data_IF_273772707549
#
_entry.id   IF_273772707549
#
_cell.length_a   1.000
_cell.length_b   1.000
_cell.length_c   1.000
_cell.angle_alpha   90.00
_cell.angle_beta   90.00
_cell.angle_gamma   90.00
#
_symmetry.space_group_name_H-M   'P 1'
#
loop_
_entity.id
_entity.type
_entity.pdbx_description
1 polymer ?
#
# COMPACT_ATOMS: atom_id res chain seq x y z
N UNK A 1 -7.95 -60.28 -4.30
CA UNK A 1 -7.70 -59.08 -4.05
C UNK A 1 -8.48 -57.00 -4.12
N UNK A 2 -8.92 -57.11 -3.32
CA UNK A 2 -9.65 -55.47 -3.45
C UNK A 2 -8.60 -54.73 -3.80
N UNK A 3 -9.06 -54.09 -5.02
CA UNK A 3 -8.76 -52.73 -5.08
C UNK A 3 -9.48 -51.56 -4.95
N UNK A 4 -9.86 -50.08 -3.91
CA UNK A 4 -10.52 -48.93 -4.21
C UNK A 4 -9.65 -48.20 -2.95
N UNK A 5 -9.63 -47.76 -2.79
CA UNK A 5 -10.20 -46.29 -3.97
C UNK A 5 -9.08 -44.72 -3.81
N UNK A 6 -8.23 -44.91 -4.83
CA UNK A 6 -7.12 -43.60 -5.43
C UNK A 6 -7.81 -42.07 -6.03
N UNK A 7 -9.05 -42.37 -6.46
CA UNK A 7 -9.32 -42.25 -7.44
C UNK A 7 -10.74 -40.81 -6.96
N UNK A 8 -10.52 -40.90 -5.68
CA UNK A 8 -11.94 -39.89 -5.36
C UNK A 8 -11.29 -38.61 -4.78
N UNK A 9 -9.87 -38.83 -4.61
CA UNK A 9 -9.30 -37.66 -3.73
C UNK A 9 -8.66 -36.46 -4.59
N UNK A 10 -8.09 -36.49 -5.78
CA UNK A 10 -7.55 -35.91 -6.61
C UNK A 10 -8.97 -34.75 -7.26
N UNK A 11 -10.01 -35.36 -7.18
CA UNK A 11 -10.97 -34.34 -7.48
C UNK A 11 -11.59 -33.49 -6.70
N UNK A 12 -11.57 -33.78 -5.68
CA UNK A 12 -12.17 -32.75 -4.68
C UNK A 12 -11.22 -31.88 -4.03
N UNK A 13 -9.87 -31.88 -4.69
CA UNK A 13 -8.93 -30.48 -4.52
C UNK A 13 -8.56 -29.25 -6.00
N UNK A 14 -9.20 -30.31 -6.62
CA UNK A 14 -9.05 -29.46 -8.28
C UNK A 14 -10.64 -28.34 -8.62
N UNK A 15 -11.39 -29.12 -7.31
CA UNK A 15 -12.66 -27.95 -7.14
C UNK A 15 -12.72 -27.11 -6.26
N UNK A 16 -11.85 -26.82 -5.50
CA UNK A 16 -11.07 -25.75 -4.81
C UNK A 16 -10.18 -24.89 -5.52
N UNK A 17 -9.79 -24.86 -6.33
CA UNK A 17 -9.23 -23.94 -7.29
C UNK A 17 -10.22 -22.93 -8.29
N UNK A 18 -11.12 -23.92 -8.45
CA UNK A 18 -12.36 -23.26 -9.52
C UNK A 18 -13.65 -22.57 -9.09
N UNK A 19 -13.56 -22.51 -7.36
CA UNK A 19 -15.35 -21.98 -7.45
C UNK A 19 -14.72 -20.57 -6.39
N UNK A 20 -13.55 -20.11 -6.49
CA UNK A 20 -13.07 -18.73 -5.67
C UNK A 20 -14.02 -17.18 -5.72
N UNK A 21 -15.04 -17.94 -6.57
CA UNK A 21 -15.97 -16.98 -7.29
C UNK A 21 -17.63 -16.77 -6.99
N UNK A 22 -17.70 -17.65 -5.83
CA UNK A 22 -18.83 -17.25 -4.87
C UNK A 22 -18.72 -16.12 -3.75
N UNK A 23 -19.55 -14.80 -4.22
CA UNK A 23 -19.68 -14.17 -3.46
C UNK A 23 -20.82 -14.36 -1.89
N UNK A 24 -19.90 -14.74 -0.70
CA UNK A 24 -20.29 -14.73 0.42
C UNK A 24 -20.19 -13.26 1.18
N UNK A 25 -21.07 -12.31 0.65
CA UNK A 25 -20.96 -11.28 1.00
C UNK A 25 -22.38 -11.10 1.68
N UNK A 26 -22.54 -11.93 2.98
CA UNK A 26 -23.73 -11.21 3.62
C UNK A 26 -22.78 -9.81 4.44
N UNK A 27 -23.76 -9.13 4.51
CA UNK A 27 -23.30 -7.82 5.18
C UNK A 27 -22.99 -8.14 6.71
N UNK A 28 -21.87 -7.96 6.54
CA UNK A 28 -20.55 -8.03 7.65
C UNK A 28 -20.23 -6.36 7.88
N UNK A 29 -19.97 -5.70 8.19
CA UNK A 29 -19.17 -4.23 8.48
C UNK A 29 -17.89 -4.37 7.55
N UNK A 30 -17.02 -3.78 6.88
CA UNK A 30 -16.05 -3.80 6.57
C UNK A 30 -15.21 -3.92 7.20
N UNK A 31 -15.30 -3.56 8.66
CA UNK A 31 -14.23 -3.84 9.87
C UNK A 31 -14.07 -5.11 9.95
N UNK A 32 -15.15 -6.42 9.89
CA UNK A 32 -15.64 -7.94 10.39
C UNK A 32 -14.66 -8.40 9.03
N UNK A 33 -14.94 -8.28 7.74
CA UNK A 33 -14.14 -8.61 6.26
C UNK A 33 -12.54 -8.15 7.03
N UNK A 34 -11.84 -7.13 7.39
CA UNK A 34 -10.49 -6.51 7.32
C UNK A 34 -10.01 -7.24 8.46
N UNK A 35 -10.62 -7.74 9.70
CA UNK A 35 -10.85 -8.05 10.80
C UNK A 35 -9.87 -9.76 10.72
N UNK A 36 -10.06 -9.88 9.67
CA UNK A 36 -9.33 -11.59 8.90
C UNK A 36 -8.60 -11.55 7.83
N UNK A 37 -8.89 -10.63 6.83
CA UNK A 37 -8.33 -10.62 5.66
C UNK A 37 -6.70 -9.76 5.93
N UNK A 38 -6.69 -8.45 6.93
CA UNK A 38 -5.40 -7.74 6.84
C UNK A 38 -4.59 -7.92 8.22
N UNK A 39 -4.78 -9.55 8.53
CA UNK A 39 -3.97 -9.91 10.21
C UNK A 39 -2.34 -10.28 9.04
N UNK A 40 -1.17 -10.27 9.72
CA UNK A 40 0.21 -10.66 9.66
C UNK A 40 0.67 -12.04 9.06
N UNK A 41 1.29 -12.25 8.27
CA UNK A 41 1.56 -13.46 7.73
C UNK A 41 3.02 -14.14 8.33
N UNK A 42 3.19 -14.49 9.09
CA UNK A 42 4.61 -14.27 9.90
C UNK A 42 4.95 -15.81 9.01
N UNK A 43 6.21 -16.59 8.92
CA UNK A 43 6.48 -17.72 8.10
C UNK A 43 6.64 -18.51 9.65
N UNK A 44 6.29 -19.82 9.30
CA UNK A 44 6.24 -20.88 10.33
C UNK A 44 7.70 -21.05 11.12
N UNK A 45 7.92 -21.35 12.36
CA UNK A 45 9.18 -21.56 13.10
C UNK A 45 9.99 -22.43 12.16
N UNK A 46 11.39 -21.88 12.16
CA UNK A 46 12.13 -22.82 11.08
C UNK A 46 11.86 -22.91 9.23
N UNK A 47 10.91 -22.16 8.82
CA UNK A 47 10.50 -21.71 7.53
C UNK A 47 11.87 -21.29 6.99
N UNK A 48 13.02 -22.28 5.87
CA UNK A 48 13.87 -21.42 5.32
C UNK A 48 13.74 -20.59 4.43
N UNK A 49 12.97 -19.36 4.72
CA UNK A 49 12.68 -18.72 4.05
C UNK A 49 12.62 -17.39 4.84
N UNK A 50 12.23 -17.82 6.28
CA UNK A 50 12.72 -16.61 7.39
C UNK A 50 13.10 -15.57 7.01
N UNK A 51 14.33 -15.56 6.49
CA UNK A 51 15.25 -14.38 6.11
C UNK A 51 14.79 -13.40 5.08
N UNK A 52 14.20 -13.91 4.58
CA UNK A 52 13.64 -13.40 3.54
C UNK A 52 11.93 -12.21 3.66
N UNK A 53 11.81 -12.65 4.98
CA UNK A 53 10.17 -12.03 5.13
C UNK A 53 10.32 -10.76 5.45
N UNK A 54 9.30 -10.02 5.07
CA UNK A 54 9.41 -8.16 4.89
C UNK A 54 7.24 -8.66 4.59
N UNK A 55 7.41 -7.82 5.61
CA UNK A 55 5.88 -7.65 6.16
C UNK A 55 5.54 -6.16 6.56
N UNK A 56 4.17 -5.10 6.03
CA UNK A 56 4.02 -3.95 6.35
C UNK A 56 2.68 -3.50 6.28
N UNK A 57 2.07 -2.55 7.09
CA UNK A 57 1.02 -1.94 6.88
C UNK A 57 1.74 -0.27 6.47
N UNK A 58 0.77 -0.16 5.46
CA UNK A 58 1.20 1.31 4.44
C UNK A 58 -0.21 2.24 4.93
N UNK A 59 0.29 3.57 5.26
CA UNK A 59 -1.26 4.08 5.26
C UNK A 59 -0.41 5.58 4.52
N UNK A 60 -1.87 6.29 4.05
CA UNK A 60 -1.71 7.61 3.55
C UNK A 60 -2.84 8.56 4.00
N UNK A 61 -2.20 9.39 3.67
CA UNK A 61 -3.41 10.79 3.78
C UNK A 61 -2.91 11.99 2.61
N UNK A 62 -3.77 12.24 2.77
CA UNK A 62 -4.03 13.69 1.35
C UNK A 62 -5.64 15.00 1.98
N UNK A 63 -5.12 15.76 2.77
CA UNK A 63 -5.59 17.01 3.11
C UNK A 63 -5.26 18.69 2.52
N UNK A 64 -6.17 18.64 1.25
CA UNK A 64 -5.99 19.71 0.07
C UNK A 64 -6.22 20.97 1.03
N UNK A 65 -6.98 20.77 2.25
CA UNK A 65 -7.27 22.00 2.72
C UNK A 65 -6.21 23.15 3.01
N UNK A 66 -5.34 21.99 4.06
CA UNK A 66 -4.17 22.46 4.83
C UNK A 66 -2.91 22.32 3.79
N UNK A 67 -2.93 21.81 2.68
CA UNK A 67 -1.77 21.10 2.14
C UNK A 67 -0.97 20.60 2.46
N UNK A 68 -1.80 19.05 3.27
CA UNK A 68 -0.34 18.38 3.86
C UNK A 68 -1.14 17.12 3.47
N UNK A 69 -0.05 16.45 3.19
CA UNK A 69 0.49 14.43 2.68
C UNK A 69 1.02 14.21 3.88
N UNK A 70 0.82 12.89 4.22
CA UNK A 70 1.34 12.19 5.23
C UNK A 70 1.19 10.62 4.52
N UNK A 71 2.37 9.52 4.54
CA UNK A 71 2.44 8.16 5.24
C UNK A 71 3.39 7.90 6.12
N UNK A 72 3.20 6.61 6.48
CA UNK A 72 3.92 6.08 7.34
C UNK A 72 3.82 4.46 7.27
N UNK A 73 4.81 3.58 7.65
CA UNK A 73 4.73 2.06 7.44
C UNK A 73 5.25 1.34 8.73
N UNK A 74 4.60 0.57 9.06
CA UNK A 74 4.82 -0.08 10.04
C UNK A 74 5.59 -1.64 9.93
N UNK A 75 6.85 -2.00 9.63
CA UNK A 75 7.20 -2.84 9.24
C UNK A 75 8.18 -3.91 10.15
N UNK A 76 7.79 -5.50 9.64
CA UNK A 76 8.90 -6.28 10.40
C UNK A 76 9.13 -6.76 9.02
N UNK A 77 10.65 -7.45 9.70
CA UNK A 77 11.59 -7.84 8.56
C UNK A 77 12.65 -8.99 8.91
N UNK A 78 13.17 -10.01 7.76
CA UNK A 78 13.89 -10.61 8.64
C UNK A 78 12.71 -12.39 9.18
N UNK A 79 14.00 -12.91 10.23
CA UNK A 79 13.23 -14.22 10.85
C UNK A 79 12.82 -13.71 12.30
N UNK A 80 11.74 -13.04 12.08
CA UNK A 80 10.74 -13.22 13.13
C UNK A 80 10.80 -14.00 14.42
N UNK A 81 10.59 -14.73 14.43
CA UNK A 81 11.10 -15.82 15.38
C UNK A 81 12.30 -16.14 15.71
N UNK A 82 13.44 -15.36 15.16
CA UNK A 82 15.32 -15.28 16.18
C UNK A 82 15.36 -13.70 15.80
N UNK A 83 15.51 -13.23 17.26
CA UNK A 83 15.07 -11.71 17.06
C UNK A 83 16.71 -10.92 16.86
N UNK A 84 17.85 -12.23 16.87
CA UNK A 84 18.97 -11.54 16.20
C UNK A 84 19.29 -11.44 14.56
N UNK A 85 18.23 -11.77 14.50
CA UNK A 85 17.91 -11.65 12.91
C UNK A 85 16.78 -11.14 11.98
N UNK A 86 16.29 -10.34 12.81
CA UNK A 86 15.02 -9.81 12.56
C UNK A 86 15.25 -8.30 12.96
N UNK A 87 14.14 -7.14 12.05
CA UNK A 87 14.08 -6.02 12.83
C UNK A 87 12.71 -5.45 12.52
N UNK A 88 12.27 -4.95 13.53
CA UNK A 88 11.36 -4.20 13.27
C UNK A 88 11.75 -2.06 12.66
N UNK A 89 10.82 -1.39 11.74
CA UNK A 89 11.27 0.08 11.96
C UNK A 89 9.43 0.82 11.55
N UNK A 90 9.55 1.89 12.10
CA UNK A 90 8.43 2.54 11.65
C UNK A 90 8.85 3.47 10.81
N UNK A 91 8.13 4.04 9.60
CA UNK A 91 8.57 5.11 8.59
C UNK A 91 7.53 6.47 9.08
N UNK A 92 7.95 6.90 9.09
CA UNK A 92 7.01 8.70 8.95
C UNK A 92 7.68 9.31 7.82
N UNK A 93 6.71 10.06 6.65
CA UNK A 93 6.81 10.86 6.05
C UNK A 93 6.33 11.85 6.56
N UNK A 94 5.89 13.20 6.00
CA UNK A 94 4.88 14.31 6.25
C UNK A 94 5.78 15.56 5.19
N UNK A 95 4.51 15.97 4.72
CA UNK A 95 5.00 17.34 4.04
C UNK A 95 3.82 18.21 4.06
N UNK A 96 4.12 19.45 4.72
CA UNK A 96 3.03 20.92 4.78
C UNK A 96 3.52 21.74 4.05
N UNK A 97 2.95 23.02 4.29
CA UNK A 97 3.14 24.45 3.81
C UNK A 97 4.69 25.04 4.35
N UNK A 98 4.84 24.23 5.65
CA UNK A 98 5.96 24.65 6.37
C UNK A 98 7.30 24.05 5.87
N UNK A 99 7.15 22.79 6.37
CA UNK A 99 8.27 21.66 6.46
C UNK A 99 7.85 20.47 6.03
N UNK A 100 8.56 19.76 5.33
CA UNK A 100 8.84 18.52 5.28
C UNK A 100 9.94 17.27 5.33
N UNK A 101 9.38 16.59 6.12
CA UNK A 101 10.16 15.47 7.01
C UNK A 101 10.16 13.76 6.72
N UNK A 102 11.32 13.06 6.91
CA UNK A 102 11.19 11.39 6.74
C UNK A 102 11.81 11.11 7.83
N UNK A 103 11.36 10.14 8.63
CA UNK A 103 12.26 9.64 9.49
C UNK A 103 12.08 7.52 9.61
N UNK A 104 12.89 7.12 9.89
CA UNK A 104 13.22 5.89 9.92
C UNK A 104 13.56 5.33 10.83
N UNK A 105 12.79 4.64 11.71
CA UNK A 105 12.95 4.61 13.02
C UNK A 105 12.78 2.98 13.46
N UNK A 106 14.16 2.59 13.47
CA UNK A 106 14.82 1.30 13.79
C UNK A 106 14.57 0.50 15.02
N UNK A 107 13.82 -0.16 15.31
CA UNK A 107 13.49 -0.95 16.84
C UNK A 107 14.12 -2.23 16.59
N UNK A 108 15.07 -3.34 17.65
CA UNK A 108 15.07 -4.64 17.91
C UNK A 108 13.71 -5.39 17.81
N UNK A 109 13.42 -6.45 17.06
CA UNK A 109 11.89 -7.27 16.65
C UNK A 109 11.33 -7.22 18.08
N UNK A 110 12.34 -7.33 18.96
CA UNK A 110 11.70 -7.10 20.54
C UNK A 110 10.77 -6.19 21.26
N UNK A 111 10.41 -5.06 20.40
CA UNK A 111 10.07 -4.18 20.96
C UNK A 111 8.95 -3.78 20.23
N UNK A 112 8.60 -5.29 18.77
CA UNK A 112 7.48 -5.11 18.70
C UNK A 112 6.57 -6.25 18.82
N UNK A 113 5.47 -5.83 19.09
CA UNK A 113 4.13 -7.06 19.38
C UNK A 113 3.08 -7.03 18.10
N UNK A 114 2.84 -8.10 17.59
CA UNK A 114 1.98 -8.21 16.14
C UNK A 114 1.23 -9.47 16.91
N UNK A 115 0.23 -9.50 15.68
CA UNK A 115 -0.85 -10.64 16.14
C UNK A 115 -1.21 -11.37 14.29
N UNK A 116 -0.84 -12.51 14.43
CA UNK A 116 -1.58 -13.32 12.50
C UNK A 116 -2.85 -13.50 12.84
N UNK A 117 -4.00 -13.20 13.88
CA UNK A 117 -5.24 -13.44 13.95
C UNK A 117 -5.71 -11.98 14.31
N UNK A 118 -4.88 -10.80 14.14
CA UNK A 118 -6.16 -9.43 14.25
C UNK A 118 -4.86 -8.46 13.30
N UNK A 119 -5.54 -7.55 12.65
CA UNK A 119 -4.54 -6.70 11.92
C UNK A 119 -3.90 -5.58 13.20
N UNK A 120 -3.29 -6.03 14.13
CA UNK A 120 -2.91 -5.64 15.62
C UNK A 120 -1.37 -5.39 14.93
N UNK A 121 -0.89 -4.60 15.32
CA UNK A 121 0.45 -4.51 15.58
C UNK A 121 1.13 -3.13 16.29
N UNK A 122 2.10 -2.89 17.19
CA UNK A 122 2.78 -2.33 17.90
C UNK A 122 4.56 -2.26 18.02
N UNK A 123 5.13 -1.35 17.24
CA UNK A 123 6.15 -1.01 17.55
C UNK A 123 6.68 0.09 18.33
N UNK A 124 7.54 0.03 19.61
CA UNK A 124 7.93 0.80 20.36
C UNK A 124 6.27 1.38 20.94
N UNK A 125 6.40 3.19 20.75
CA UNK A 125 4.99 3.64 20.70
C UNK A 125 4.49 3.68 19.83
N UNK A 126 4.25 3.33 18.49
CA UNK A 126 3.94 3.21 17.57
C UNK A 126 2.92 2.17 17.23
N UNK A 127 1.13 2.26 16.62
CA UNK A 127 0.61 0.98 16.21
C UNK A 127 -0.45 1.54 15.95
N UNK A 128 -0.85 0.23 15.17
CA UNK A 128 -2.14 0.18 14.54
C UNK A 128 -2.96 -1.25 14.79
N UNK A 129 -4.30 -0.61 15.37
CA UNK A 129 -5.68 -1.81 15.51
C UNK A 129 -6.74 -1.16 15.04
N UNK A 130 -7.50 -2.13 14.45
CA UNK A 130 -8.30 -2.07 13.91
C UNK A 130 -9.31 -2.35 14.79
N UNK A 131 -10.18 -1.20 15.52
CA UNK A 131 -11.37 -1.43 16.08
C UNK A 131 -12.94 -1.29 15.33
N UNK A 132 -14.04 -1.57 15.97
CA UNK A 132 -15.09 -1.00 14.96
C UNK A 132 -15.67 -0.07 14.62
N UNK A 133 -14.78 1.00 15.00
CA UNK A 133 -15.07 2.18 14.12
C UNK A 133 -14.17 2.30 12.73
N UNK A 134 -12.88 1.39 12.41
CA UNK A 134 -12.22 1.94 11.83
C UNK A 134 -10.54 1.48 12.26
N UNK A 135 -9.21 1.69 11.76
CA UNK A 135 -7.82 1.58 12.18
C UNK A 135 -7.79 2.69 12.92
N UNK A 136 -7.70 2.59 14.40
CA UNK A 136 -6.67 3.16 14.69
C UNK A 136 -4.97 3.45 14.51
N UNK A 137 -5.06 4.71 14.43
CA UNK A 137 -3.25 4.19 13.95
C UNK A 137 -2.50 5.21 14.78
N UNK A 138 -1.58 5.20 15.29
CA UNK A 138 -0.44 6.07 16.37
C UNK A 138 0.42 5.93 15.71
N UNK A 139 1.57 6.77 15.02
CA UNK A 139 3.04 6.51 14.75
C UNK A 139 3.65 8.28 15.26
N UNK A 140 4.41 7.63 15.99
CA UNK A 140 5.86 8.84 16.54
C UNK A 140 7.39 8.78 16.39
N UNK A 141 7.44 9.88 16.03
CA UNK A 141 9.41 9.92 15.56
C UNK A 141 9.85 8.85 17.11
N UNK A 142 11.20 8.80 16.92
CA UNK A 142 11.87 8.29 18.06
C UNK A 142 12.39 9.07 19.05
N UNK A 143 12.18 10.91 18.83
CA UNK A 143 12.93 11.80 19.55
C UNK A 143 10.94 12.49 20.03
N UNK A 144 9.92 11.80 19.64
CA UNK A 144 8.35 12.13 20.08
C UNK A 144 8.30 13.64 19.79
N UNK A 145 9.15 14.10 18.54
CA UNK A 145 8.80 15.42 18.31
C UNK A 145 7.40 15.60 17.12
N UNK A 146 7.34 14.30 16.18
CA UNK A 146 6.32 13.96 14.99
C UNK A 146 5.32 13.09 15.68
N UNK A 147 4.13 13.47 16.22
CA UNK A 147 2.97 12.40 16.05
C UNK A 147 2.11 12.62 15.22
N UNK A 148 1.89 11.18 14.79
CA UNK A 148 0.41 11.73 13.74
C UNK A 148 -0.81 10.43 14.40
N UNK A 149 -1.47 10.61 14.93
CA UNK A 149 -2.88 9.85 15.98
C UNK A 149 -4.02 10.21 15.20
N UNK A 150 -4.91 9.26 14.17
CA UNK A 150 -6.03 9.51 13.77
C UNK A 150 -6.65 7.82 13.08
N UNK A 151 -7.99 7.87 13.32
CA UNK A 151 -8.85 6.87 13.05
C UNK A 151 -9.49 6.76 11.90
N UNK A 152 -8.49 6.13 11.01
CA UNK A 152 -8.85 5.74 9.38
C UNK A 152 -9.97 4.92 9.38
N UNK A 153 -10.94 5.38 8.45
CA UNK A 153 -12.78 4.60 8.56
C UNK A 153 -12.50 4.08 6.98
N UNK A 154 -12.46 2.56 6.71
CA UNK A 154 -12.89 2.27 5.66
C UNK A 154 -14.23 2.31 4.90
N UNK A 155 -14.09 3.05 3.37
CA UNK A 155 -15.72 3.14 2.89
C UNK A 155 -15.57 2.17 1.38
N UNK A 156 -14.90 1.84 0.92
CA UNK A 156 -14.75 0.60 0.11
C UNK A 156 -14.47 -0.58 0.37
N UNK A 157 -14.85 -1.23 -0.33
CA UNK A 157 -14.38 -2.91 -0.30
C UNK A 157 -13.17 -3.07 -0.45
N UNK A 158 -12.62 -3.83 0.37
CA UNK A 158 -11.07 -4.37 -0.07
C UNK A 158 -10.78 -5.37 -1.38
N UNK A 159 -9.64 -4.95 -2.16
CA UNK A 159 -9.39 -5.73 -3.32
C UNK A 159 -9.19 -7.61 -2.55
N UNK A 160 -9.38 -8.57 -3.60
CA UNK A 160 -8.64 -9.44 -4.11
C UNK A 160 -7.13 -9.12 -3.78
N UNK A 161 -6.81 -10.43 -3.13
CA UNK A 161 -5.34 -10.37 -2.28
C UNK A 161 -4.37 -10.51 -3.81
N UNK A 162 -3.27 -9.77 -4.47
CA UNK A 162 -3.05 -9.85 -5.46
C UNK A 162 -1.58 -10.57 -4.48
N UNK A 163 -0.94 -11.16 -5.65
CA UNK A 163 0.52 -12.03 -5.68
C UNK A 163 1.31 -11.73 -7.49
N UNK A 164 2.52 -11.50 -7.14
CA UNK A 164 3.79 -12.02 -7.87
C UNK A 164 4.85 -12.20 -7.32
N UNK A 165 5.40 -13.38 -8.36
CA UNK A 165 6.53 -13.78 -7.89
C UNK A 165 7.84 -13.72 -8.96
N UNK A 166 9.01 -13.16 -8.35
CA UNK A 166 10.21 -12.85 -8.55
C UNK A 166 10.88 -13.54 -9.27
N UNK A 167 10.76 -14.64 -8.46
CA UNK A 167 11.78 -16.30 -8.61
C UNK A 167 11.05 -17.09 -8.15
N UNK A 168 11.14 -17.98 -8.38
CA UNK A 168 10.47 -19.20 -7.21
C UNK A 168 11.15 -19.11 -5.51
N UNK A 169 10.06 -19.30 -4.76
CA UNK A 169 10.12 -19.22 -3.47
C UNK A 169 10.29 -17.62 -3.18
N UNK A 170 10.25 -16.45 -4.22
CA UNK A 170 10.65 -15.27 -4.39
C UNK A 170 9.03 -14.64 -4.58
N UNK A 171 8.25 -13.96 -3.87
CA UNK A 171 7.32 -13.44 -3.94
C UNK A 171 6.49 -12.34 -2.84
N UNK A 172 6.19 -11.38 -3.55
CA UNK A 172 4.76 -10.36 -2.99
C UNK A 172 3.56 -10.90 -2.64
N UNK A 173 2.80 -10.17 -1.62
CA UNK A 173 1.72 -9.93 -1.28
C UNK A 173 0.96 -8.97 -0.95
N UNK A 174 -0.12 -8.36 -2.21
CA UNK A 174 -0.47 -7.33 -1.68
C UNK A 174 -2.14 -7.22 -1.21
N UNK A 175 -2.62 -6.42 -0.73
CA UNK A 175 -3.98 -6.71 -0.38
C UNK A 175 -4.51 -4.92 -0.23
N UNK A 176 -4.88 -4.67 -0.78
CA UNK A 176 -5.77 -3.16 -0.34
C UNK A 176 -6.65 -3.00 -0.02
N UNK A 177 -6.96 -3.03 1.41
CA UNK A 177 -7.56 -2.95 2.76
C UNK A 177 -8.73 -1.81 2.33
N UNK A 178 -8.48 -0.82 1.71
CA UNK A 178 -9.45 0.23 1.16
C UNK A 178 -8.64 1.10 0.59
N UNK A 179 -9.39 1.34 -0.72
CA UNK A 179 -8.12 2.32 -1.71
C UNK A 179 -9.08 3.97 -1.15
N UNK A 180 -10.35 3.95 -0.24
CA UNK A 180 -10.85 5.24 0.28
C UNK A 180 -10.94 5.03 1.58
N UNK A 181 -10.55 5.97 2.32
CA UNK A 181 -10.94 5.95 3.93
C UNK A 181 -11.23 7.50 4.37
N UNK A 182 -11.86 7.56 5.24
CA UNK A 182 -12.29 9.07 5.84
C UNK A 182 -11.26 8.94 6.91
N UNK A 183 -10.56 9.81 7.24
CA UNK A 183 -9.39 9.98 8.32
C UNK A 183 -9.72 11.40 8.82
N UNK A 184 -9.80 10.99 10.77
CA UNK A 184 -9.47 12.07 11.60
C UNK A 184 -9.24 11.82 12.58
N UNK A 185 -8.29 12.65 12.94
CA UNK A 185 -7.26 12.73 14.11
C UNK A 185 -6.22 13.98 13.76
N UNK A 186 -5.18 13.97 14.24
CA UNK A 186 -4.28 14.90 14.33
C UNK A 186 -3.18 14.59 13.82
N UNK A 187 -2.27 15.28 13.28
CA UNK A 187 -0.35 15.56 13.05
C UNK A 187 -0.10 16.86 14.19
N UNK A 188 0.58 16.37 14.74
CA UNK A 188 1.76 17.63 15.63
C UNK A 188 3.06 17.36 15.45
N UNK A 189 3.22 18.73 14.73
CA UNK A 189 4.70 18.63 14.72
C UNK A 189 5.67 19.57 15.85
N UNK A 190 6.88 18.90 15.82
CA UNK A 190 7.67 19.78 16.98
C UNK A 190 7.15 19.45 18.03
N UNK A 191 6.82 18.61 19.00
CA UNK A 191 6.01 18.50 20.19
C UNK A 191 6.94 18.89 20.81
N UNK A 192 6.25 19.44 22.19
CA UNK A 192 6.69 19.79 23.32
C UNK A 192 8.06 21.10 22.99
N UNK A 193 8.18 21.84 21.59
CA UNK A 193 8.96 22.91 21.60
C UNK A 193 8.39 24.32 21.50
N UNK A 194 9.08 25.73 21.50
CA UNK A 194 8.19 26.71 20.77
C UNK A 194 7.37 26.96 19.59
N UNK A 195 8.40 25.73 18.56
CA UNK A 195 7.68 25.53 17.68
C UNK A 195 6.36 24.68 17.00
N UNK A 196 6.33 24.04 18.30
CA UNK A 196 5.02 23.15 17.79
C UNK A 196 3.60 23.70 17.16
N UNK A 197 3.18 22.87 16.16
CA UNK A 197 1.53 22.91 14.74
C UNK A 197 1.41 21.48 15.10
N UNK A 198 -0.07 21.76 15.76
CA UNK A 198 -0.96 20.67 15.42
C UNK A 198 -2.00 21.01 13.73
N UNK A 199 -2.10 19.77 13.05
CA UNK A 199 -2.66 19.89 12.04
C UNK A 199 -4.12 19.15 12.38
N UNK A 200 -4.96 19.32 12.19
CA UNK A 200 -6.49 18.38 12.31
C UNK A 200 -7.05 18.31 11.15
N UNK A 201 -7.20 16.59 11.16
CA UNK A 201 -7.49 15.68 10.43
C UNK A 201 -9.21 15.81 10.64
N UNK A 202 -10.14 16.38 9.68
CA UNK A 202 -11.52 16.09 9.87
C UNK A 202 -11.89 15.61 8.57
N UNK A 203 -12.31 14.11 8.53
CA UNK A 203 -12.71 13.55 7.33
C UNK A 203 -11.96 13.14 6.11
N UNK A 204 -10.36 13.38 6.21
CA UNK A 204 -9.71 13.77 4.86
C UNK A 204 -9.41 12.56 4.22
N UNK A 205 -8.95 12.63 2.69
CA UNK A 205 -8.87 11.34 2.24
C UNK A 205 -7.80 10.38 2.70
N UNK A 206 -7.91 8.89 2.96
CA UNK A 206 -6.88 8.33 3.15
C UNK A 206 -6.97 7.05 2.28
N UNK A 207 -5.76 5.77 2.33
CA UNK A 207 -5.82 4.82 1.92
C UNK A 207 -5.30 3.88 2.56
N UNK A 208 -5.29 2.43 2.72
CA UNK A 208 -4.31 1.44 3.26
C UNK A 208 -4.29 0.05 2.48
N UNK A 209 -3.08 -0.11 2.38
CA UNK A 209 -2.99 -1.64 2.18
C UNK A 209 -1.92 -2.31 3.07
N UNK A 210 -1.73 -3.61 2.98
CA UNK A 210 -1.11 -4.54 3.83
C UNK A 210 0.08 -4.94 2.71
N UNK A 211 1.22 -5.16 2.73
CA UNK A 211 2.17 -6.32 2.05
C UNK A 211 3.11 -6.81 2.56
N UNK A 212 2.83 -8.04 2.49
CA UNK A 212 4.05 -9.38 2.70
C UNK A 212 4.55 -10.24 1.88
N UNK A 213 5.71 -10.99 2.29
CA UNK A 213 6.18 -11.99 1.48
C UNK A 213 7.74 -11.96 1.85
N UNK A 214 8.29 -12.89 0.63
CA UNK A 214 9.59 -13.32 0.82
C UNK A 214 10.43 -12.88 -0.28
N UNK A 215 11.56 -11.93 -0.10
CA UNK A 215 12.58 -11.26 -1.08
C UNK A 215 13.59 -10.82 -0.65
N UNK A 216 14.27 -10.71 -1.20
CA UNK A 216 15.69 -9.54 -1.05
C UNK A 216 15.71 -8.52 -1.35
N UNK A 217 15.42 -7.24 -1.14
CA UNK A 217 16.05 -6.30 -1.38
C UNK A 217 17.33 -5.99 -2.78
N UNK A 218 18.10 -6.65 -2.24
CA UNK A 218 19.85 -6.90 -3.55
C UNK A 218 18.78 -7.81 -4.89
N UNK A 219 18.15 -8.46 -4.73
CA UNK A 219 17.62 -9.08 -5.79
C UNK A 219 17.24 -8.18 -7.37
N UNK A 220 16.68 -8.73 -8.57
CA UNK A 220 16.65 -8.27 -9.72
C UNK A 220 15.33 -7.64 -9.32
N UNK A 221 14.64 -7.09 -8.13
CA UNK A 221 13.53 -6.15 -8.40
C UNK A 221 12.92 -5.08 -8.57
N UNK A 222 11.89 -4.72 -9.38
CA UNK A 222 11.08 -3.53 -9.27
C UNK A 222 9.73 -3.29 -9.07
N UNK A 223 9.25 -2.17 -8.87
CA UNK A 223 7.79 -2.34 -8.69
C UNK A 223 7.30 -0.26 -9.42
N UNK A 224 6.49 -0.48 -9.83
CA UNK A 224 5.39 0.95 -9.90
C UNK A 224 3.87 0.62 -8.95
N UNK A 225 4.10 1.22 -8.24
CA UNK A 225 2.60 1.38 -7.49
C UNK A 225 2.01 3.14 -7.82
N UNK A 226 0.73 2.80 -7.14
CA UNK A 226 0.28 4.21 -7.45
C UNK A 226 -1.34 3.77 -7.31
N UNK A 227 -2.21 4.69 -6.43
CA UNK A 227 -3.08 5.32 -5.96
C UNK A 227 -3.39 6.70 -5.88
N UNK A 228 -4.96 6.79 -6.52
CA UNK A 228 -5.88 7.91 -6.09
C UNK A 228 -7.49 7.64 -5.44
N UNK A 229 -7.97 8.52 -4.79
CA UNK A 229 -9.38 8.78 -4.76
C UNK A 229 -9.72 10.10 -5.22
N UNK A 230 -10.92 10.06 -5.95
CA UNK A 230 -11.38 11.05 -6.56
C UNK A 230 -11.57 12.02 -5.75
N UNK A 231 -11.59 13.62 -5.58
CA UNK A 231 -12.17 14.26 -4.66
C UNK A 231 -13.83 15.10 -4.95
N UNK A 232 -14.21 15.26 -3.82
CA UNK A 232 -16.05 15.79 -3.92
C UNK A 232 -15.60 17.40 -4.66
N UNK A 233 -15.99 17.69 -5.88
CA UNK A 233 -15.91 18.96 -6.38
C UNK A 233 -17.06 19.87 -5.38
N UNK A 234 -15.74 20.91 -4.62
CA UNK A 234 -16.84 22.08 -4.48
C UNK A 234 -16.96 21.70 -2.80
N UNK A 235 -16.33 22.25 -1.85
CA UNK A 235 -16.55 22.78 -0.34
C UNK A 235 -16.89 21.40 0.83
N UNK A 236 -16.26 21.61 1.58
CA UNK A 236 -16.22 21.26 3.40
C UNK A 236 -17.01 20.63 3.46
N UNK A 237 -16.41 19.46 3.91
CA UNK A 237 -16.96 17.97 4.42
C UNK A 237 -18.00 17.18 4.19
N UNK A 238 -16.91 16.15 2.91
CA UNK A 238 -17.55 15.08 2.70
C UNK A 238 -16.66 14.60 1.59
N UNK A 239 -15.57 14.48 1.62
CA UNK A 239 -14.61 15.01 0.72
C UNK A 239 -13.99 13.77 -0.60
N UNK A 240 -14.57 12.66 -0.96
CA UNK A 240 -14.24 11.95 -1.47
C UNK A 240 -15.18 11.67 -2.64
N UNK A 241 -14.73 11.34 -3.97
CA UNK A 241 -15.70 11.25 -4.97
C UNK A 241 -16.07 10.01 -5.28
N UNK A 242 -16.61 9.88 -6.29
CA UNK A 242 -17.42 8.13 -6.61
C UNK A 242 -16.06 7.49 -6.98
N UNK A 243 -15.12 7.93 -7.72
CA UNK A 243 -14.02 7.03 -8.23
C UNK A 243 -12.50 6.86 -7.08
N UNK A 244 -12.08 5.94 -7.05
CA UNK A 244 -10.60 6.10 -6.73
C UNK A 244 -9.98 4.63 -7.46
N UNK A 245 -8.86 4.51 -7.59
CA UNK A 245 -8.15 3.30 -8.60
C UNK A 245 -6.78 3.00 -8.01
N UNK A 246 -6.67 2.02 -7.64
CA UNK A 246 -4.92 1.69 -7.51
C UNK A 246 -4.40 0.70 -8.71
N UNK A 247 -3.13 1.02 -9.03
CA UNK A 247 -2.72 0.37 -9.67
C UNK A 247 -1.39 -0.60 -9.03
N UNK A 248 -0.81 -2.06 -9.23
CA UNK A 248 0.69 -2.16 -9.09
C UNK A 248 0.65 -2.75 -10.45
N UNK A 249 2.13 -2.78 -10.56
CA UNK A 249 3.23 -3.34 -11.20
C UNK A 249 4.80 -3.87 -10.91
N UNK A 250 4.54 -5.05 -10.54
CA UNK A 250 5.88 -5.70 -10.13
C UNK A 250 6.85 -5.88 -11.30
N UNK A 251 8.29 -5.45 -11.36
CA UNK A 251 9.18 -5.64 -12.61
C UNK A 251 10.51 -6.24 -12.28
N UNK A 252 11.38 -6.45 -13.03
CA UNK A 252 13.05 -6.00 -13.05
C UNK A 252 13.38 -4.91 -12.35
N UNK A 253 14.27 -4.88 -11.58
CA UNK A 253 15.18 -3.37 -11.39
C UNK A 253 15.06 -2.33 -12.49
N UNK A 254 14.96 -2.79 -14.00
CA UNK A 254 15.62 -1.72 -15.00
C UNK A 254 14.19 -1.41 -15.28
N UNK A 255 13.06 -2.25 -15.06
CA UNK A 255 11.95 -1.68 -15.37
C UNK A 255 11.11 -2.29 -17.03
N UNK A 256 12.19 -3.12 -17.13
CA UNK A 256 12.25 -3.94 -19.05
C UNK A 256 11.50 -5.18 -18.95
N UNK A 257 11.21 -5.89 -17.61
CA UNK A 257 10.09 -6.46 -17.98
C UNK A 257 8.92 -6.26 -16.86
N UNK A 258 7.66 -6.92 -17.09
CA UNK A 258 6.95 -6.73 -15.90
C UNK A 258 6.62 -8.26 -15.88
N UNK A 259 6.36 -8.41 -14.43
CA UNK A 259 6.24 -9.85 -13.91
C UNK A 259 4.87 -10.05 -14.01
N UNK A 260 3.77 -8.79 -13.46
CA UNK A 260 2.11 -8.96 -12.89
C UNK A 260 2.19 -7.55 -13.15
N UNK A 261 0.95 -7.32 -13.56
CA UNK A 261 0.86 -5.79 -13.59
C UNK A 261 -1.22 -5.93 -12.83
N UNK A 262 -1.53 -4.98 -12.33
CA UNK A 262 -3.23 -5.09 -12.03
C UNK A 262 -3.19 -3.34 -11.66
N UNK A 263 -4.52 -3.37 -12.52
CA UNK A 263 -5.24 -1.73 -12.07
C UNK A 263 -7.03 -2.03 -11.93
N UNK A 264 -7.32 -1.89 -10.49
CA UNK A 264 -8.86 -2.05 -10.11
C UNK A 264 -9.21 -0.38 -9.91
N UNK A 265 -10.49 -0.41 -10.36
CA UNK A 265 -10.87 1.10 -10.29
C UNK A 265 -12.18 0.39 -9.79
N UNK A 266 -12.62 1.59 -8.44
CA UNK A 266 -13.55 1.36 -7.41
C UNK A 266 -14.53 2.61 -7.68
N UNK A 267 -15.74 2.05 -7.79
CA UNK A 267 -17.10 3.26 -8.09
C UNK A 267 -17.83 3.09 -6.64
N UNK A 268 -17.61 4.05 -5.92
CA UNK A 268 -18.65 4.37 -4.22
C UNK A 268 -17.86 3.52 -3.88
N UNK A 269 -18.31 2.18 -3.68
CA UNK A 269 -17.60 0.85 -2.45
C UNK A 269 -17.32 -0.08 -3.24
N UNK A 270 -17.36 -0.61 -5.08
CA UNK A 270 -17.11 -1.47 -5.43
C UNK A 270 -16.02 -1.77 -5.86
N UNK A 271 -15.14 -2.59 -6.84
CA UNK A 271 -14.74 -2.49 -7.98
C UNK A 271 -15.46 -2.83 -9.03
N UNK A 272 -15.66 -1.81 -10.10
CA UNK A 272 -16.18 -2.26 -11.18
C UNK A 272 -15.72 -2.28 -12.79
N UNK A 273 -14.39 -2.24 -12.76
CA UNK A 273 -13.31 -2.80 -13.48
C UNK A 273 -11.69 -2.99 -13.05
N UNK A 274 -11.48 -4.19 -13.37
CA UNK A 274 -9.99 -4.80 -13.39
C UNK A 274 -9.05 -5.15 -14.45
N UNK A 275 -8.01 -4.10 -14.48
CA UNK A 275 -7.25 -4.15 -15.78
C UNK A 275 -6.25 -5.18 -15.74
N UNK A 276 -5.70 -6.37 -16.10
CA UNK A 276 -4.46 -7.15 -15.84
C UNK A 276 -3.59 -7.48 -16.96
N UNK A 277 -2.09 -7.76 -16.47
CA UNK A 277 -0.94 -7.61 -17.54
C UNK A 277 -1.00 -7.45 -18.99
N UNK A 278 -1.43 -7.85 -19.93
CA UNK A 278 -1.00 -7.84 -21.35
C UNK A 278 -2.86 -6.34 -21.80
N UNK A 279 -3.17 -6.02 -20.77
CA UNK A 279 -4.60 -5.25 -20.60
C UNK A 279 -3.99 -3.87 -20.26
N UNK A 280 -2.37 -3.42 -19.71
CA UNK A 280 -2.16 -2.58 -19.04
C UNK A 280 -0.74 -2.31 -19.81
N UNK A 281 -0.86 -0.99 -20.05
CA UNK A 281 0.86 -0.34 -20.81
C UNK A 281 1.20 0.66 -19.78
N UNK A 282 2.32 0.36 -19.24
CA UNK A 282 3.10 1.63 -18.37
C UNK A 282 4.28 2.41 -18.83
N UNK A 283 4.09 3.73 -19.13
CA UNK A 283 5.63 4.53 -19.35
C UNK A 283 5.65 5.37 -18.70
N UNK A 284 7.07 5.39 -19.08
CA UNK A 284 8.07 6.27 -17.71
C UNK A 284 8.72 7.63 -18.91
N UNK A 285 7.95 8.99 -18.36
CA UNK A 285 8.82 9.89 -18.76
C UNK A 285 9.20 10.85 -17.66
N UNK A 286 10.32 11.87 -18.71
CA UNK A 286 11.29 12.38 -17.74
C UNK A 286 11.63 12.21 -16.58
N UNK A 287 12.77 10.91 -16.69
CA UNK A 287 13.67 10.69 -15.53
C UNK A 287 14.27 11.56 -14.75
N UNK A 288 13.90 11.84 -13.72
CA UNK A 288 14.78 12.92 -12.75
C UNK A 288 15.92 12.18 -12.15
N UNK A 289 16.90 13.17 -12.05
CA UNK A 289 18.33 12.47 -11.55
C UNK A 289 18.57 13.51 -9.84
N UNK A 290 17.13 13.77 -8.74
CA UNK A 290 17.52 13.76 -7.52
C UNK A 290 18.99 13.56 -7.22
N UNK A 291 18.66 12.31 -7.13
CA UNK A 291 20.19 11.49 -6.28
C UNK A 291 20.89 10.93 -8.08
N UNK A 292 22.23 11.01 -7.72
CA UNK A 292 22.58 11.01 -9.69
C UNK A 292 22.58 8.95 -9.87
N UNK A 293 22.53 8.22 -8.83
CA UNK A 293 22.34 6.50 -9.14
C UNK A 293 21.28 6.42 -9.22
N UNK A 294 19.98 6.90 -8.84
CA UNK A 294 18.65 6.58 -8.62
C UNK A 294 17.68 8.04 -9.20
N UNK A 295 17.45 7.56 -10.30
CA UNK A 295 16.41 8.16 -10.99
C UNK A 295 15.04 7.76 -10.88
N UNK A 296 14.17 8.84 -10.82
CA UNK A 296 12.68 8.03 -10.73
C UNK A 296 11.89 9.17 -12.12
N UNK A 297 10.62 8.80 -12.42
CA UNK A 297 10.13 9.48 -13.37
C UNK A 297 9.16 10.47 -12.72
N UNK A 298 8.93 11.69 -13.32
CA UNK A 298 8.70 12.91 -13.17
C UNK A 298 7.05 12.53 -14.18
N UNK A 299 7.17 11.85 -14.88
CA UNK A 299 5.38 11.48 -14.92
C UNK A 299 5.60 10.05 -15.34
N UNK A 300 4.43 9.47 -15.10
CA UNK A 300 4.09 8.09 -15.70
C UNK A 300 2.61 8.02 -16.15
N UNK A 301 2.85 7.44 -16.73
CA UNK A 301 1.24 7.32 -17.92
C UNK A 301 1.00 5.65 -18.17
N UNK A 302 -0.47 5.49 -17.75
CA UNK A 302 -1.10 4.07 -17.81
C UNK A 302 -1.96 4.79 -18.69
N UNK A 303 -1.49 3.52 -19.55
CA UNK A 303 -3.12 2.90 -20.49
C UNK A 303 -3.51 1.56 -20.37
N UNK A 304 -4.93 1.59 -19.64
CA UNK A 304 -5.31 0.45 -19.72
C UNK A 304 -6.76 -0.25 -20.85
N UNK A 305 -6.42 -1.32 -21.38
CA UNK A 305 -8.27 -1.43 -22.47
C UNK A 305 -8.35 -3.16 -21.99
N UNK A 306 -9.71 -3.19 -21.52
CA UNK A 306 -10.33 -4.42 -21.48
C UNK A 306 -11.79 -4.34 -21.94
N UNK A 307 -11.92 -4.82 -23.22
CA UNK A 307 -13.54 -4.80 -24.32
C UNK A 307 -13.59 -3.52 -24.35
N UNK A 308 -14.42 -3.12 -23.80
CA UNK A 308 -15.25 -1.29 -23.74
C UNK A 308 -14.47 -0.50 -22.95
N UNK A 309 -14.45 -1.04 -21.80
CA UNK A 309 -13.42 -0.17 -20.77
C UNK A 309 -12.43 0.92 -21.42
N UNK A 310 -11.76 1.53 -21.41
CA UNK A 310 -10.45 1.99 -21.61
C UNK A 310 -10.13 3.42 -20.41
N UNK A 311 -9.53 3.25 -20.04
CA UNK A 311 -8.31 4.56 -19.39
C UNK A 311 -7.36 4.95 -19.71
N UNK A 312 -7.12 6.19 -19.28
CA UNK A 312 -5.83 6.88 -19.55
C UNK A 312 -5.46 7.53 -18.55
N UNK A 313 -4.02 7.02 -17.55
CA UNK A 313 -4.15 7.71 -16.15
C UNK A 313 -2.81 8.48 -16.37
N UNK A 314 -2.26 9.88 -16.31
CA UNK A 314 -1.49 10.27 -16.64
C UNK A 314 -1.08 10.80 -14.46
N UNK A 315 0.08 10.37 -13.85
CA UNK A 315 0.52 11.19 -12.96
C UNK A 315 1.48 12.07 -13.67
N UNK A 316 1.31 13.12 -12.75
CA UNK A 316 2.76 13.87 -12.48
C UNK A 316 3.80 14.00 -11.52
N UNK A 317 4.57 13.88 -10.88
CA UNK A 317 5.13 13.88 -9.34
C UNK A 317 5.26 15.40 -9.35
N UNK A 318 4.90 15.93 -8.06
CA UNK A 318 5.25 17.08 -7.63
C UNK A 318 6.06 17.29 -6.52
N UNK A 319 5.96 16.08 -5.25
CA UNK A 319 6.90 15.82 -4.52
C UNK A 319 7.17 14.91 -4.28
N UNK A 320 8.59 14.45 -3.73
CA UNK A 320 9.54 13.22 -3.94
C UNK A 320 9.89 12.81 -2.04
N UNK A 321 9.89 12.07 -1.71
CA UNK A 321 10.72 11.64 -0.60
C UNK A 321 11.42 10.18 -1.23
N UNK A 322 13.35 10.25 -0.71
CA UNK A 322 13.85 9.24 -1.07
C UNK A 322 13.62 8.19 0.19
N UNK A 323 13.08 6.77 -0.05
CA UNK A 323 13.09 5.79 1.23
C UNK A 323 14.20 5.25 0.89
N UNK A 324 15.35 5.20 1.93
CA UNK A 324 16.35 4.37 1.80
C UNK A 324 16.32 2.70 2.21
N UNK A 325 16.69 2.01 1.60
CA UNK A 325 16.36 0.52 2.24
C UNK A 325 17.78 0.13 2.05
N UNK A 326 18.35 -0.57 3.51
CA UNK A 326 19.70 -0.83 3.36
C UNK A 326 19.42 -2.34 3.00
N UNK A 327 21.04 -2.71 2.34
CA UNK A 327 21.39 -4.06 2.00
C UNK A 327 22.23 -4.43 2.37
N UNK A 328 22.19 -5.57 2.38
CA UNK A 328 22.80 -6.39 3.78
C UNK A 328 24.23 -6.62 2.91
N UNK A 329 24.75 -6.45 1.29
CA UNK A 329 25.88 -6.43 1.14
C UNK A 329 26.52 -4.63 1.12
N UNK A 330 25.90 -4.27 1.79
CA UNK A 330 26.52 -2.35 1.88
C UNK A 330 25.58 -2.08 0.70
N UNK A 331 25.22 -0.61 1.09
CA UNK A 331 24.46 0.03 0.13
C UNK A 331 23.68 0.18 0.50
N UNK A 332 22.47 0.93 -0.39
CA UNK A 332 20.99 1.12 -0.53
C UNK A 332 20.59 1.34 -1.48
N UNK A 333 19.25 0.66 -1.61
CA UNK A 333 17.77 1.22 -2.65
C UNK A 333 17.32 2.41 -2.45
N UNK A 334 16.47 3.13 -2.85
CA UNK A 334 15.61 4.01 -2.66
C UNK A 334 13.84 3.76 -3.21
N UNK A 335 13.20 3.35 -2.24
CA UNK A 335 11.57 3.46 -2.43
C UNK A 335 11.65 5.02 -2.86
N UNK A 336 11.16 5.42 -4.11
CA UNK A 336 10.55 6.69 -4.06
C UNK A 336 9.06 6.82 -4.18
N UNK A 337 8.60 7.66 -2.89
CA UNK A 337 7.47 8.21 -2.17
C UNK A 337 7.43 9.09 -3.12
N UNK A 338 6.54 9.25 -4.33
CA UNK A 338 6.09 10.53 -4.82
C UNK A 338 4.88 10.67 -5.22
N UNK A 339 3.89 12.00 -4.37
CA UNK A 339 3.18 12.77 -4.40
C UNK A 339 2.42 13.89 -5.40
N UNK A 340 1.47 13.83 -5.63
CA UNK A 340 1.27 14.87 -7.18
C UNK A 340 -0.23 14.36 -7.46
N UNK A 341 -0.28 15.06 -8.85
CA UNK A 341 -1.34 15.09 -9.50
C UNK A 341 -1.80 13.49 -10.79
N UNK A 342 -2.92 13.48 -10.55
CA UNK A 342 -3.49 12.22 -11.60
C UNK A 342 -4.35 12.96 -12.49
N UNK A 343 -4.12 12.85 -13.80
CA UNK A 343 -5.12 13.06 -14.39
C UNK A 343 -5.77 11.90 -14.99
N UNK A 344 -7.02 11.47 -15.18
CA UNK A 344 -7.63 9.70 -15.00
C UNK A 344 -8.94 10.79 -16.54
N UNK A 345 -8.84 10.07 -17.83
CA UNK A 345 -9.90 10.27 -18.78
C UNK A 345 -9.74 8.78 -19.36
N UNK A 346 -11.21 8.42 -19.86
CA UNK A 346 -11.64 7.30 -20.56
C UNK A 346 -13.06 7.05 -20.48
N UNK A 347 -13.52 5.69 -20.77
CA UNK A 347 -14.50 4.75 -20.41
C UNK A 347 -14.77 3.50 -19.96
N UNK A 348 -15.53 3.89 -18.85
CA UNK A 348 -15.46 2.46 -17.64
C UNK A 348 -17.45 2.69 -17.79
N UNK A 349 -17.53 1.01 -17.90
CA UNK A 349 -18.77 0.21 -18.24
C UNK A 349 -20.34 1.68 -19.04
N UNK A 350 -19.37 1.71 -20.15
CA UNK A 350 -19.97 2.33 -21.32
C UNK A 350 -20.39 4.05 -20.53
N UNK A 351 -19.57 4.57 -19.68
CA UNK A 351 -19.91 5.78 -19.35
C UNK A 351 -17.90 6.81 -19.41
N UNK A 352 -18.28 7.69 -19.84
CA UNK A 352 -16.82 8.47 -20.02
C UNK A 352 -16.84 8.67 -18.73
N UNK A 353 -15.05 8.62 -18.56
CA UNK A 353 -14.89 9.25 -16.83
C UNK A 353 -13.87 10.52 -17.32
N UNK A 354 -13.56 11.29 -16.61
CA UNK A 354 -12.85 12.53 -16.44
C UNK A 354 -12.76 12.93 -15.27
N UNK A 355 -11.53 13.29 -14.71
CA UNK A 355 -11.03 13.43 -13.43
C UNK A 355 -9.58 14.11 -13.35
N UNK A 356 -9.25 14.74 -12.12
CA UNK A 356 -8.17 15.23 -11.91
C UNK A 356 -8.40 15.22 -10.51
N UNK A 357 -7.43 14.81 -9.73
CA UNK A 357 -7.12 14.16 -8.22
C UNK A 357 -5.24 13.99 -7.68
N UNK A 358 -5.36 14.44 -6.83
CA UNK A 358 -4.12 13.80 -6.10
C UNK A 358 -3.96 12.59 -5.46
N UNK A 359 -2.58 12.25 -5.86
CA UNK A 359 -2.54 10.88 -5.26
C UNK A 359 -0.98 10.39 -5.11
N UNK A 360 -1.09 9.12 -4.70
CA UNK A 360 0.65 8.88 -4.19
C UNK A 360 1.17 7.51 -5.72
N UNK A 361 2.47 8.02 -5.64
CA UNK A 361 2.73 7.01 -6.78
C UNK A 361 4.56 6.48 -6.04
N UNK A 362 4.70 5.28 -5.99
CA UNK A 362 6.15 4.17 -5.42
C UNK A 362 6.80 4.05 -6.22
N UNK A 363 7.85 4.36 -6.85
CA UNK A 363 8.56 3.62 -7.69
C UNK A 363 10.24 3.23 -7.14
N UNK A 364 10.51 1.70 -7.71
CA UNK A 364 11.68 0.84 -7.03
C UNK A 364 12.20 0.63 -8.27
N UNK A 365 13.54 1.39 -8.33
CA UNK A 365 14.23 0.76 -9.24
C UNK A 365 16.09 0.06 -8.94
#
# INVERSE_FOLDING_TARGET
>A
MKLKPILILIAAILLLSAASNLAIAKEGSLIRELSVLDVFHPPEKGDPRSMLYDEWHYFNIIDEEQNLSFITTLTLKGDINDPSKSIAFVLLSYSTPVKENLTIDLYPVTMAEWSNRTPAVRISGSYVTLTEKGYSVHVESNDAQTVFDALFKPITDPAPVFNASFKPGRSIYWLVASPRMKVTGTLTVNKGTALEKIYELKNVRGYHDHNWGYWLWQDNVGWDWGQASEKKNNLKGDDTGSYSFVFGNTTDRNHTESHRSVLEIWKNKKIIVRFEDSEMQIRRDIMVNSYPEYPFPMITVLDAVSGENKVNIVFTAERFTPIPIPLESGGYRIIWELSGSYEVSGNIDGKPVSYTTKGFLEYVA
#
